data_IF_303940458721
#
_entry.id   IF_303940458721
#
_cell.length_a   1.000
_cell.length_b   1.000
_cell.length_c   1.000
_cell.angle_alpha   90.00
_cell.angle_beta   90.00
_cell.angle_gamma   90.00
#
_symmetry.space_group_name_H-M   'P 1'
#
loop_
_entity.id
_entity.type
_entity.pdbx_description
1 polymer ?
#
# COMPACT_ATOMS: atom_id res chain seq x y z
N UNK A 1 4.22 24.82 14.63
CA UNK A 1 3.08 23.68 14.46
C UNK A 1 2.23 23.36 15.57
N UNK A 2 1.52 24.19 15.51
CA UNK A 2 0.16 23.92 16.96
C UNK A 2 -0.15 22.45 16.91
N UNK A 3 -0.40 21.85 16.18
CA UNK A 3 -1.13 20.10 15.77
C UNK A 3 -0.34 19.30 15.87
N UNK A 4 0.80 19.59 15.78
CA UNK A 4 2.11 18.96 16.54
C UNK A 4 2.27 18.43 17.94
N UNK A 5 1.77 19.66 18.54
CA UNK A 5 2.35 20.15 19.96
C UNK A 5 0.83 19.32 20.37
N UNK A 6 -0.43 19.41 20.03
CA UNK A 6 -1.43 19.15 20.27
C UNK A 6 -1.69 16.98 20.06
N UNK A 7 -1.09 17.29 19.08
CA UNK A 7 -1.01 15.34 18.88
C UNK A 7 -0.15 14.74 20.03
N UNK A 8 0.86 15.58 20.58
CA UNK A 8 1.72 14.66 21.46
C UNK A 8 1.02 14.85 22.93
N UNK A 9 0.24 16.10 23.05
CA UNK A 9 -0.61 16.18 24.09
C UNK A 9 -1.86 14.96 24.11
N UNK A 10 -1.92 14.02 23.20
CA UNK A 10 -2.80 13.03 23.62
C UNK A 10 -2.42 11.82 24.25
N UNK A 11 -0.89 11.67 24.22
CA UNK A 11 -0.48 10.47 25.20
C UNK A 11 -0.32 10.71 26.83
N UNK A 12 -0.17 12.11 27.03
CA UNK A 12 -0.03 12.16 28.31
C UNK A 12 -0.89 12.78 28.93
N UNK A 13 -1.26 12.18 30.16
CA UNK A 13 -1.82 12.30 31.32
C UNK A 13 -2.27 13.39 31.54
N UNK A 14 -3.47 14.05 32.14
CA UNK A 14 -3.74 15.21 32.46
C UNK A 14 -3.72 14.75 34.67
N UNK A 15 -4.14 15.70 34.95
CA UNK A 15 -3.68 16.01 36.66
C UNK A 15 -4.91 14.63 36.88
N UNK A 16 -6.06 13.95 36.73
CA UNK A 16 -6.64 13.10 37.03
C UNK A 16 -6.19 10.95 36.56
N UNK A 17 -5.29 11.18 35.73
CA UNK A 17 -4.21 10.58 35.22
C UNK A 17 -5.34 9.98 33.68
N UNK A 18 -5.88 10.58 33.20
CA UNK A 18 -6.58 10.36 32.08
C UNK A 18 -6.48 11.02 30.78
N UNK A 19 -6.04 9.75 29.36
CA UNK A 19 -5.81 10.75 28.36
C UNK A 19 -6.33 12.10 27.33
N UNK A 20 -5.65 12.69 27.56
CA UNK A 20 -6.32 13.60 26.61
C UNK A 20 -7.08 13.61 25.10
N UNK A 21 -7.63 12.87 25.20
CA UNK A 21 -8.39 12.46 23.70
C UNK A 21 -8.94 13.70 22.94
N UNK A 22 -9.36 14.60 23.90
CA UNK A 22 -9.74 15.83 22.52
C UNK A 22 -8.98 16.58 22.09
N UNK A 23 -7.45 16.58 22.38
CA UNK A 23 -6.33 17.13 22.07
C UNK A 23 -6.38 16.20 20.65
N UNK A 24 -6.85 15.34 20.16
CA UNK A 24 -6.75 14.75 18.15
C UNK A 24 -7.40 15.39 18.27
N UNK A 25 -8.57 15.44 18.52
CA UNK A 25 -10.00 16.89 17.46
C UNK A 25 -9.19 17.82 17.21
N UNK A 26 -8.43 19.06 18.05
CA UNK A 26 -7.81 19.87 18.09
C UNK A 26 -6.79 20.10 17.22
N UNK A 27 -5.66 18.67 17.34
CA UNK A 27 -4.81 18.74 16.42
C UNK A 27 -4.70 18.25 15.00
N UNK A 28 -6.15 17.52 14.61
CA UNK A 28 -7.12 17.58 13.27
C UNK A 28 -7.45 18.71 12.75
N UNK A 29 -8.08 19.87 13.26
CA UNK A 29 -8.58 21.00 13.20
C UNK A 29 -7.19 21.81 12.26
N UNK A 30 -6.39 21.99 13.36
CA UNK A 30 -5.29 22.72 13.52
C UNK A 30 -4.57 22.04 12.01
N UNK A 31 -4.72 21.21 11.67
CA UNK A 31 -3.69 19.88 10.39
C UNK A 31 -4.43 20.91 9.21
N UNK A 32 -5.57 20.59 9.36
CA UNK A 32 -6.38 20.80 8.06
C UNK A 32 -6.62 22.30 8.05
N UNK A 33 -6.93 23.31 8.47
CA UNK A 33 -6.70 24.69 8.04
C UNK A 33 -5.74 25.50 7.95
N UNK A 34 -4.26 24.92 9.36
CA UNK A 34 -2.60 25.62 9.12
C UNK A 34 -2.33 25.25 7.87
N UNK A 35 -2.41 23.39 7.56
CA UNK A 35 -1.17 22.74 6.75
C UNK A 35 -1.40 22.23 5.56
N UNK A 36 -2.97 22.30 5.14
CA UNK A 36 -3.67 21.22 4.31
C UNK A 36 -4.45 22.16 3.54
N UNK A 37 -5.15 23.02 4.04
CA UNK A 37 -6.61 23.80 3.62
C UNK A 37 -5.74 25.03 2.18
N UNK A 38 -4.65 25.40 2.92
CA UNK A 38 -3.80 26.46 2.02
C UNK A 38 -2.81 25.83 0.93
N UNK A 39 -2.72 24.56 1.04
CA UNK A 39 -2.05 23.88 -0.15
C UNK A 39 -2.71 22.95 -1.15
N UNK A 40 -4.25 23.05 -0.73
CA UNK A 40 -5.41 22.98 -1.69
C UNK A 40 -5.39 23.58 -3.12
N UNK A 41 -5.23 23.07 -4.01
CA UNK A 41 -5.44 23.50 -5.61
C UNK A 41 -6.73 24.02 -5.69
N UNK A 42 -7.53 25.24 -5.74
CA UNK A 42 -8.44 25.64 -6.02
C UNK A 42 -8.59 25.43 -7.55
N UNK A 43 -9.50 25.18 -7.88
CA UNK A 43 -10.73 24.92 -9.54
C UNK A 43 -11.87 25.76 -9.21
N UNK A 44 -12.33 26.40 -10.01
CA UNK A 44 -13.40 27.17 -10.43
C UNK A 44 -15.09 26.39 -10.16
N UNK A 45 -14.96 25.31 -11.02
CA UNK A 45 -15.78 23.96 -10.77
C UNK A 45 -15.04 22.42 -10.98
N UNK A 46 -15.91 21.22 -11.20
CA UNK A 46 -15.34 20.36 -10.93
C UNK A 46 -14.75 19.86 -12.40
N UNK A 47 -15.54 20.59 -13.98
CA UNK A 47 -15.12 20.22 -15.32
C UNK A 47 -13.90 20.87 -15.13
N UNK A 48 -13.46 22.02 -14.87
CA UNK A 48 -12.27 22.84 -15.15
C UNK A 48 -10.90 21.66 -14.53
N UNK A 49 -11.51 21.52 -12.97
CA UNK A 49 -10.67 20.86 -12.12
C UNK A 49 -10.24 19.24 -12.86
N UNK A 50 -11.32 18.41 -13.56
CA UNK A 50 -11.31 16.77 -14.16
C UNK A 50 -10.00 17.09 -15.25
N UNK A 51 -10.76 18.41 -16.35
CA UNK A 51 -9.78 18.85 -17.61
C UNK A 51 -8.18 18.95 -17.13
N UNK A 52 -7.99 19.60 -15.95
CA UNK A 52 -6.37 20.11 -15.62
C UNK A 52 -5.80 18.74 -15.20
N UNK A 53 -6.83 18.10 -14.80
CA UNK A 53 -6.28 16.46 -13.76
C UNK A 53 -5.88 15.63 -15.01
N UNK A 54 -6.80 15.65 -16.18
CA UNK A 54 -6.39 14.96 -17.46
C UNK A 54 -5.31 15.51 -18.67
N UNK A 55 -5.66 16.38 -18.75
CA UNK A 55 -4.46 17.48 -19.34
C UNK A 55 -2.86 17.49 -19.08
N UNK A 56 -2.46 17.21 -17.54
CA UNK A 56 -1.43 17.05 -16.60
C UNK A 56 -1.05 15.50 -16.85
N UNK A 57 -2.21 14.71 -16.98
CA UNK A 57 -1.73 13.15 -17.07
C UNK A 57 -1.78 12.41 -15.63
N UNK A 58 -2.32 12.91 -14.52
CA UNK A 58 -2.70 12.96 -13.11
C UNK A 58 -3.68 11.84 -13.23
N UNK A 59 -5.13 12.14 -13.74
CA UNK A 59 -6.22 10.96 -13.95
C UNK A 59 -6.30 10.25 -15.57
N UNK A 60 -6.87 9.22 -15.54
CA UNK A 60 -6.65 8.43 -16.74
C UNK A 60 -8.23 9.10 -17.89
N UNK A 61 -7.91 9.31 -18.95
CA UNK A 61 -8.59 10.21 -20.16
C UNK A 61 -9.86 8.57 -20.19
N UNK A 62 -9.17 7.81 -20.66
CA UNK A 62 -10.34 6.49 -20.86
C UNK A 62 -11.27 6.37 -19.79
N UNK A 63 -10.69 6.42 -18.47
CA UNK A 63 -11.70 6.16 -17.44
C UNK A 63 -13.03 7.14 -16.87
N UNK A 64 -12.71 8.49 -17.23
CA UNK A 64 -13.32 9.38 -17.41
C UNK A 64 -14.34 9.49 -18.40
N UNK A 65 -14.21 9.33 -19.67
CA UNK A 65 -14.97 9.24 -21.23
C UNK A 65 -15.69 8.25 -21.11
N UNK A 66 -15.96 7.10 -20.25
CA UNK A 66 -16.96 6.37 -20.24
C UNK A 66 -18.47 6.49 -19.22
N UNK A 67 -18.15 7.98 -18.75
CA UNK A 67 -18.87 8.56 -18.42
C UNK A 67 -19.54 9.85 -18.59
N UNK A 68 -20.86 10.60 -18.61
CA UNK A 68 -20.50 11.37 -19.04
C UNK A 68 -20.48 12.68 -18.09
N UNK A 69 -20.53 13.94 -18.16
CA UNK A 69 -19.80 15.32 -17.19
C UNK A 69 -21.26 15.43 -16.58
N UNK A 70 -22.36 15.08 -16.65
CA UNK A 70 -23.51 15.49 -16.25
C UNK A 70 -23.56 14.33 -14.99
N UNK A 71 -23.26 12.55 -15.74
CA UNK A 71 -23.55 11.88 -14.20
C UNK A 71 -22.21 12.15 -13.63
N UNK A 72 -21.03 12.59 -14.30
CA UNK A 72 -19.76 12.40 -12.76
C UNK A 72 -20.11 13.49 -11.95
N UNK A 73 -20.29 15.15 -12.29
CA UNK A 73 -21.11 16.40 -11.59
C UNK A 73 -22.44 15.73 -10.73
N UNK A 74 -23.18 14.90 -10.56
CA UNK A 74 -24.23 14.64 -9.85
C UNK A 74 -23.58 13.59 -9.03
N UNK A 75 -22.66 12.48 -9.45
CA UNK A 75 -21.98 11.96 -8.29
C UNK A 75 -21.24 12.24 -7.46
N UNK A 76 -20.46 13.48 -7.94
CA UNK A 76 -19.56 14.23 -6.64
C UNK A 76 -20.68 15.54 -5.91
N UNK A 77 -21.72 15.29 -6.48
CA UNK A 77 -22.46 16.30 -5.70
C UNK A 77 -23.02 15.37 -4.48
N UNK A 78 -23.25 13.96 -5.13
CA UNK A 78 -24.08 12.99 -3.88
C UNK A 78 -22.94 12.48 -2.63
N UNK A 79 -21.86 12.71 -3.35
CA UNK A 79 -20.82 12.49 -1.88
C UNK A 79 -20.93 13.22 -1.22
N UNK A 80 -20.43 14.66 -2.29
CA UNK A 80 -20.14 15.68 -1.53
C UNK A 80 -21.05 15.80 -0.08
N UNK A 81 -22.82 15.20 0.13
CA UNK A 81 -24.01 15.67 0.59
C UNK A 81 -23.97 14.85 1.91
N UNK A 82 -22.90 14.13 1.68
CA UNK A 82 -22.34 12.82 3.12
C UNK A 82 -21.39 13.73 4.09
N UNK A 83 -20.96 14.87 3.72
CA UNK A 83 -20.20 15.67 4.85
C UNK A 83 -18.78 15.13 5.55
N UNK A 84 -18.19 14.03 4.85
CA UNK A 84 -17.37 13.73 5.39
C UNK A 84 -16.20 14.13 6.19
N UNK A 85 -15.93 13.68 7.02
CA UNK A 85 -15.04 14.16 8.05
C UNK A 85 -14.31 13.32 8.41
N UNK A 86 -12.55 13.20 8.40
CA UNK A 86 -12.01 12.25 9.22
C UNK A 86 -12.28 12.45 10.89
N UNK A 87 -11.93 11.02 11.14
CA UNK A 87 -12.47 11.18 12.88
C UNK A 87 -10.88 11.33 13.77
N UNK A 88 -9.88 11.41 12.99
CA UNK A 88 -8.30 11.58 13.88
C UNK A 88 -7.38 12.15 13.16
N UNK A 89 -6.69 12.98 13.69
CA UNK A 89 -5.46 13.15 13.39
C UNK A 89 -4.89 12.53 12.48
N UNK A 90 -4.51 11.43 13.03
CA UNK A 90 -3.68 10.67 12.29
C UNK A 90 -4.46 9.81 11.09
N UNK A 91 -5.66 9.90 10.73
CA UNK A 91 -6.25 9.45 9.44
C UNK A 91 -6.28 10.32 8.70
N UNK A 92 -6.33 11.50 8.86
CA UNK A 92 -6.13 13.11 8.12
C UNK A 92 -4.92 12.56 7.42
N UNK A 93 -3.62 13.17 8.15
CA UNK A 93 -2.68 13.06 8.16
C UNK A 93 -1.84 11.79 7.24
N UNK A 94 -2.71 10.56 7.48
CA UNK A 94 -2.64 9.28 6.82
C UNK A 94 -2.89 9.34 4.78
N UNK A 95 -3.84 10.47 5.45
CA UNK A 95 -4.62 10.33 3.47
C UNK A 95 -3.70 11.32 3.03
N UNK A 96 -3.83 12.35 3.54
CA UNK A 96 -3.10 13.57 2.71
C UNK A 96 -1.27 13.19 2.37
N UNK A 97 -0.64 12.17 3.54
CA UNK A 97 0.78 12.30 3.04
C UNK A 97 1.08 11.36 1.38
N UNK A 98 -0.44 10.04 2.23
CA UNK A 98 0.20 8.44 1.37
C UNK A 98 -0.94 8.37 0.26
N UNK A 99 -2.16 8.89 0.15
CA UNK A 99 -3.13 8.76 -0.50
C UNK A 99 -3.57 9.73 -2.11
N UNK A 100 -3.56 11.34 -1.28
CA UNK A 100 -4.07 12.60 -1.96
C UNK A 100 -3.61 12.74 -3.15
N UNK A 101 -3.37 12.78 -4.40
CA UNK A 101 -2.74 13.44 -5.18
C UNK A 101 -2.25 14.59 -5.06
N UNK A 102 -0.71 14.76 -5.66
CA UNK A 102 -0.35 15.86 -5.42
C UNK A 102 0.22 16.31 -6.89
N UNK A 103 0.96 17.44 -6.90
CA UNK A 103 1.41 17.54 -8.39
C UNK A 103 2.80 17.54 -7.72
N UNK A 104 3.61 17.07 -9.28
CA UNK A 104 5.00 16.45 -9.33
C UNK A 104 5.91 16.69 -8.14
N UNK A 105 5.76 18.68 -8.03
CA UNK A 105 6.79 18.92 -7.45
C UNK A 105 6.11 18.98 -5.95
N UNK A 106 5.04 18.16 -5.17
CA UNK A 106 4.33 17.97 -4.32
C UNK A 106 3.92 19.03 -3.44
N UNK A 107 4.17 20.07 -3.79
CA UNK A 107 3.52 21.25 -3.21
C UNK A 107 2.40 21.62 -3.09
N UNK A 108 1.27 21.43 -3.87
CA UNK A 108 0.24 21.88 -3.68
C UNK A 108 -0.67 20.21 -3.78
N UNK A 109 -1.66 19.80 -3.08
CA UNK A 109 -3.06 19.14 -3.20
C UNK A 109 -4.08 18.84 -4.22
N UNK A 110 -4.26 17.94 -4.75
CA UNK A 110 -4.94 18.05 -6.12
C UNK A 110 -6.12 17.22 -5.77
N UNK A 111 -6.26 16.39 -4.74
CA UNK A 111 -7.75 15.74 -4.39
C UNK A 111 -7.76 15.75 -2.75
N UNK A 112 -9.28 15.96 -2.46
CA UNK A 112 -9.33 15.89 -1.27
C UNK A 112 -10.16 14.43 -1.04
N UNK A 113 -10.39 13.54 0.04
CA UNK A 113 -11.09 12.82 0.27
C UNK A 113 -12.53 12.29 -0.48
N UNK A 114 -13.37 13.29 -0.79
CA UNK A 114 -13.95 13.14 -1.83
C UNK A 114 -13.85 13.04 -3.33
N UNK A 115 -12.60 14.01 -4.00
CA UNK A 115 -12.08 13.38 -5.03
C UNK A 115 -11.83 11.94 -5.15
N UNK A 116 -10.89 11.42 -4.12
CA UNK A 116 -10.64 10.43 -4.61
C UNK A 116 -11.76 9.28 -4.51
N UNK A 117 -12.63 9.20 -3.85
CA UNK A 117 -13.77 8.50 -3.61
C UNK A 117 -14.52 8.43 -4.70
N UNK A 118 -14.58 9.76 -5.60
CA UNK A 118 -15.24 9.71 -6.74
C UNK A 118 -14.29 9.15 -8.27
N UNK A 119 -13.08 9.22 -8.10
CA UNK A 119 -12.48 8.65 -9.00
C UNK A 119 -11.91 7.00 -9.19
N UNK A 120 -11.87 6.64 -7.66
CA UNK A 120 -12.11 4.93 -7.20
C UNK A 120 -13.07 4.32 -7.80
N UNK A 121 -14.27 5.59 -7.60
CA UNK A 121 -15.87 4.71 -7.79
C UNK A 121 -16.04 4.65 -9.57
N UNK A 122 -15.30 5.56 -10.50
CA UNK A 122 -15.42 5.51 -11.57
C UNK A 122 -14.95 4.56 -12.13
N UNK A 123 -13.32 4.45 -11.61
CA UNK A 123 -12.62 3.22 -12.47
C UNK A 123 -13.00 2.38 -11.99
N UNK A 124 -13.55 1.56 -11.15
CA UNK A 124 -13.75 0.45 -10.08
C UNK A 124 -15.28 -0.37 -10.97
N UNK A 125 -16.14 0.92 -11.62
CA UNK A 125 -17.22 0.44 -11.97
C UNK A 125 -17.22 0.38 -13.36
N UNK A 126 -16.29 0.96 -14.15
CA UNK A 126 -15.60 0.48 -15.48
C UNK A 126 -17.04 1.09 -16.48
N UNK A 127 -17.82 2.04 -16.13
CA UNK A 127 -18.79 2.64 -17.29
C UNK A 127 -20.15 2.13 -16.52
N UNK A 128 -20.41 1.39 -15.53
CA UNK A 128 -21.62 1.63 -15.01
C UNK A 128 -22.16 2.10 -13.75
N UNK A 129 -22.99 2.77 -13.97
CA UNK A 129 -23.26 4.12 -13.43
C UNK A 129 -23.99 3.66 -12.17
N UNK A 130 -24.92 2.54 -11.96
CA UNK A 130 -25.75 2.07 -10.83
C UNK A 130 -24.48 1.81 -10.08
N UNK A 131 -23.57 0.61 -10.55
CA UNK A 131 -22.51 0.40 -9.73
C UNK A 131 -21.48 1.84 -9.46
N UNK A 132 -21.22 2.55 -9.75
CA UNK A 132 -20.10 4.01 -9.51
C UNK A 132 -20.94 4.53 -8.33
N UNK A 133 -22.35 5.13 -8.02
CA UNK A 133 -23.41 4.91 -7.05
C UNK A 133 -23.22 4.19 -5.92
N UNK A 134 -22.99 3.23 -6.03
CA UNK A 134 -23.21 1.79 -5.13
C UNK A 134 -21.95 2.16 -4.07
N UNK A 135 -20.42 1.83 -5.42
CA UNK A 135 -19.20 1.77 -4.60
C UNK A 135 -19.35 3.35 -3.92
N UNK A 136 -19.39 4.42 -4.48
CA UNK A 136 -19.31 5.57 -4.16
C UNK A 136 -19.81 6.19 -2.31
N UNK A 137 -21.55 5.48 -2.36
CA UNK A 137 -22.03 5.13 -0.95
C UNK A 137 -20.61 4.74 -0.12
N UNK A 138 -20.71 3.36 -0.37
CA UNK A 138 -20.10 2.83 0.81
C UNK A 138 -18.77 2.80 0.91
N UNK A 139 -18.32 3.37 0.14
CA UNK A 139 -16.61 4.22 0.44
C UNK A 139 -16.86 5.69 1.07
N UNK A 140 -18.37 6.36 0.58
CA UNK A 140 -17.70 7.74 1.74
C UNK A 140 -18.55 7.49 3.06
N UNK A 141 -19.63 6.28 3.04
CA UNK A 141 -19.88 5.63 4.62
C UNK A 141 -18.88 5.16 5.22
N UNK A 142 -17.44 4.68 4.67
CA UNK A 142 -16.83 4.19 5.35
C UNK A 142 -17.10 3.12 5.63
N UNK A 143 -18.10 2.13 4.67
CA UNK A 143 -18.53 0.63 4.84
C UNK A 143 -17.99 -0.53 3.78
N UNK A 144 -17.21 0.62 3.17
CA UNK A 144 -16.18 -0.48 2.12
C UNK A 144 -14.74 0.11 2.12
N UNK A 145 -13.68 -0.54 2.27
CA UNK A 145 -12.43 0.17 1.81
C UNK A 145 -11.57 -1.08 1.08
N UNK A 146 -11.66 -0.15 0.14
CA UNK A 146 -10.26 -1.06 -0.90
C UNK A 146 -8.97 -0.83 -0.32
N UNK A 147 -8.22 -2.83 -0.94
CA UNK A 147 -6.96 -2.71 -0.70
C UNK A 147 -6.00 -1.46 -1.20
N UNK A 148 -4.98 -0.78 -0.55
CA UNK A 148 -4.17 0.17 -0.44
C UNK A 148 -3.86 0.40 -1.72
N UNK A 149 -3.44 -0.57 -2.79
CA UNK A 149 -3.06 -0.34 -3.81
C UNK A 149 -4.41 0.38 -4.76
N UNK A 150 -5.44 -0.46 -4.89
CA UNK A 150 -6.37 -0.20 -5.35
C UNK A 150 -7.11 1.50 -5.43
N UNK A 151 -7.07 1.87 -3.66
CA UNK A 151 -7.94 3.19 -3.53
C UNK A 151 -6.71 3.93 -3.52
N UNK A 152 -5.15 4.08 -3.79
CA UNK A 152 -4.06 4.83 -4.13
C UNK A 152 -4.47 5.35 -6.50
N UNK A 153 -4.26 3.70 -6.71
CA UNK A 153 -3.98 4.08 -8.20
C UNK A 153 -4.79 3.75 -8.72
N UNK A 154 -6.40 3.80 -8.50
CA UNK A 154 -7.76 3.32 -9.42
C UNK A 154 -7.59 4.58 -10.35
N UNK A 155 -8.17 5.04 -11.59
CA UNK A 155 -8.71 6.12 -12.27
C UNK A 155 -7.02 7.28 -12.33
N UNK A 156 -5.79 6.71 -11.99
CA UNK A 156 -4.79 7.43 -12.26
C UNK A 156 -3.97 7.02 -13.68
N UNK A 157 -3.97 8.43 -14.31
CA UNK A 157 -2.66 7.46 -15.23
C UNK A 157 -1.66 7.07 -15.19
N UNK A 158 -0.79 7.60 -14.25
CA UNK A 158 0.49 6.83 -13.73
C UNK A 158 0.26 6.61 -12.24
N UNK A 159 -0.05 5.15 -12.77
CA UNK A 159 -0.63 4.31 -11.53
C UNK A 159 0.10 2.75 -11.30
N UNK A 160 0.53 2.01 -10.27
CA UNK A 160 1.03 1.29 -10.16
C UNK A 160 -0.15 0.29 -10.10
N UNK A 161 0.15 -0.98 -10.03
CA UNK A 161 -1.03 -1.78 -9.97
C UNK A 161 -2.02 -1.97 -9.06
N UNK A 162 -3.52 -2.74 -9.14
CA UNK A 162 -4.46 -2.62 -8.49
C UNK A 162 -4.49 -3.59 -7.12
N UNK A 163 -3.42 -4.29 -7.35
CA UNK A 163 -3.39 -5.41 -6.59
C UNK A 163 -2.13 -5.84 -5.52
N UNK A 164 -2.19 -6.11 -4.65
CA UNK A 164 -1.54 -5.65 -3.38
C UNK A 164 -0.32 -7.00 -3.07
N UNK A 165 -1.20 -7.83 -3.25
CA UNK A 165 -0.09 -9.27 -2.76
C UNK A 165 0.01 -10.51 -3.63
N UNK A 166 0.99 -11.11 -4.22
CA UNK A 166 1.41 -11.86 -5.00
C UNK A 166 2.02 -13.32 -4.51
N UNK A 167 1.57 -14.15 -4.55
CA UNK A 167 2.21 -15.13 -3.94
C UNK A 167 2.62 -16.23 -5.37
N UNK A 168 3.95 -16.66 -4.93
CA UNK A 168 4.75 -17.66 -5.82
C UNK A 168 5.70 -18.94 -4.98
N UNK A 169 5.25 -20.42 -5.79
CA UNK A 169 5.85 -21.30 -5.53
C UNK A 169 6.95 -21.18 -6.41
N UNK A 170 8.17 -21.90 -5.36
CA UNK A 170 9.39 -21.71 -5.60
C UNK A 170 9.80 -23.66 -6.58
N UNK A 171 10.07 -23.58 -7.24
CA UNK A 171 10.96 -25.02 -8.09
C UNK A 171 12.08 -25.49 -7.52
N UNK A 172 12.22 -26.81 -7.30
CA UNK A 172 13.50 -27.13 -6.84
C UNK A 172 14.67 -27.53 -8.03
N UNK A 173 14.80 -26.26 -8.56
CA UNK A 173 15.68 -25.99 -9.43
C UNK A 173 16.57 -24.65 -9.74
N UNK A 174 17.75 -24.78 -10.47
CA UNK A 174 18.53 -23.21 -10.66
C UNK A 174 17.41 -22.25 -11.26
N UNK A 175 16.94 -22.80 -12.27
CA UNK A 175 15.98 -22.23 -13.14
C UNK A 175 14.89 -21.08 -12.34
N UNK A 176 14.08 -22.40 -11.72
CA UNK A 176 13.24 -22.18 -10.90
C UNK A 176 13.14 -21.18 -9.88
N UNK A 177 14.68 -21.36 -9.20
CA UNK A 177 14.98 -20.76 -8.12
C UNK A 177 15.18 -18.84 -9.03
N UNK A 178 16.11 -18.91 -9.82
CA UNK A 178 16.16 -17.77 -10.47
C UNK A 178 15.16 -17.12 -11.32
N UNK A 179 13.79 -18.30 -11.94
CA UNK A 179 12.85 -17.03 -12.13
C UNK A 179 12.12 -16.82 -11.36
N UNK A 180 12.02 -17.02 -9.51
CA UNK A 180 11.05 -17.02 -8.79
C UNK A 180 11.48 -15.64 -8.05
N UNK A 181 13.27 -15.60 -7.71
CA UNK A 181 13.79 -14.44 -7.74
C UNK A 181 13.51 -13.33 -8.37
N UNK A 182 13.82 -13.36 -9.63
CA UNK A 182 13.07 -12.31 -11.25
C UNK A 182 11.79 -11.70 -10.68
N UNK A 183 11.25 -12.52 -10.83
CA UNK A 183 9.53 -12.59 -10.86
C UNK A 183 9.56 -11.90 -9.57
N UNK A 184 10.07 -12.14 -8.47
CA UNK A 184 9.61 -11.10 -7.06
C UNK A 184 10.27 -9.89 -7.27
N UNK A 185 11.00 -9.75 -7.16
CA UNK A 185 11.58 -8.48 -7.88
C UNK A 185 10.83 -7.74 -8.91
N UNK A 186 10.35 -7.83 -9.71
CA UNK A 186 9.10 -7.20 -10.76
C UNK A 186 8.09 -6.96 -9.85
N UNK A 187 7.65 -7.73 -9.23
CA UNK A 187 6.52 -7.83 -8.59
C UNK A 187 6.44 -6.40 -7.17
N UNK A 188 8.01 -7.05 -6.62
CA UNK A 188 7.97 -5.46 -5.77
C UNK A 188 8.05 -4.36 -6.34
N UNK A 189 9.03 -3.97 -7.40
CA UNK A 189 9.21 -2.70 -7.90
C UNK A 189 7.95 -2.28 -8.30
N UNK A 190 6.89 -3.12 -8.97
CA UNK A 190 5.77 -2.39 -8.86
C UNK A 190 4.39 -2.02 -7.81
N UNK A 191 5.10 -2.55 -6.35
CA UNK A 191 4.18 -2.19 -5.50
C UNK A 191 3.37 -2.86 -4.59
N UNK A 192 3.49 -4.06 -4.90
CA UNK A 192 3.07 -5.46 -4.25
C UNK A 192 4.19 -5.94 -3.17
N UNK A 193 3.50 -6.42 -1.91
CA UNK A 193 4.17 -7.83 -1.58
C UNK A 193 4.22 -8.93 -1.77
N UNK A 194 5.46 -9.44 -2.01
CA UNK A 194 5.19 -10.76 -2.29
C UNK A 194 5.68 -11.89 -1.30
N UNK A 195 5.26 -12.86 -1.55
CA UNK A 195 5.36 -14.28 -0.75
C UNK A 195 5.64 -15.15 -1.82
N UNK A 196 6.99 -15.96 -0.97
CA UNK A 196 6.75 -17.50 -1.98
C UNK A 196 7.15 -18.37 -1.11
N UNK A 197 6.09 -19.68 -1.42
CA UNK A 197 6.53 -20.40 -0.97
C UNK A 197 7.64 -22.10 -1.21
N UNK A 198 8.44 -22.02 -0.34
CA UNK A 198 9.76 -22.71 -0.15
C UNK A 198 9.81 -24.54 0.00
N UNK A 199 8.45 -24.82 0.15
CA UNK A 199 8.27 -26.23 1.01
C UNK A 199 8.51 -27.23 -0.33
N UNK A 200 8.87 -26.49 -1.12
CA UNK A 200 9.26 -28.22 -2.60
C UNK A 200 10.48 -27.98 -2.99
N UNK A 201 11.48 -26.91 -2.67
CA UNK A 201 13.36 -26.81 -2.27
C UNK A 201 13.06 -28.21 -1.19
N UNK A 202 14.16 -28.74 -1.89
CA UNK A 202 15.22 -29.93 -0.79
C UNK A 202 15.58 -29.38 -0.04
N UNK A 203 16.20 -29.95 1.49
CA UNK A 203 16.49 -29.69 2.22
C UNK A 203 18.14 -29.43 2.39
N UNK A 204 18.45 -28.80 3.15
CA UNK A 204 20.29 -28.51 3.73
C UNK A 204 20.88 -30.18 3.68
N UNK A 205 21.81 -30.28 2.99
CA UNK A 205 22.36 -31.45 2.82
C UNK A 205 22.30 -32.86 2.18
N UNK A 206 20.98 -32.31 1.47
CA UNK A 206 20.25 -33.67 0.94
C UNK A 206 21.47 -33.44 -0.60
N UNK A 207 21.23 -34.75 -0.90
CA UNK A 207 22.16 -35.49 -2.81
C UNK A 207 21.71 -34.64 -3.36
N UNK A 208 22.34 -33.92 -4.27
CA UNK A 208 22.08 -33.49 -5.70
C UNK A 208 23.47 -34.49 -7.08
N UNK A 209 22.12 -35.33 -7.88
CA UNK A 209 22.83 -36.20 -8.70
C UNK A 209 23.81 -37.07 -8.14
N UNK A 210 23.54 -37.86 -6.80
CA UNK A 210 24.36 -38.99 -5.69
C UNK A 210 25.59 -37.88 -5.05
N UNK A 211 25.89 -36.80 -4.73
CA UNK A 211 26.97 -36.16 -4.38
C UNK A 211 26.34 -35.71 -3.14
N UNK A 212 27.39 -36.27 -1.98
CA UNK A 212 25.82 -35.98 -0.11
C UNK A 212 26.65 -34.63 -0.27
N UNK A 213 25.63 -34.11 0.80
CA UNK A 213 25.60 -32.70 1.10
C UNK A 213 25.69 -31.72 0.18
N UNK A 214 25.29 -31.73 -1.55
CA UNK A 214 25.26 -30.96 -1.83
C UNK A 214 24.36 -29.64 -1.70
N UNK A 215 23.26 -29.85 -1.41
CA UNK A 215 22.27 -29.10 -1.52
C UNK A 215 22.42 -28.04 -0.41
N UNK A 216 22.36 -26.70 -1.02
CA UNK A 216 22.35 -25.54 0.45
C UNK A 216 21.26 -25.51 0.98
N UNK A 217 20.10 -25.68 1.12
CA UNK A 217 18.58 -25.98 1.24
C UNK A 217 17.85 -24.49 1.10
N UNK A 218 16.66 -24.50 2.25
CA UNK A 218 15.76 -22.95 1.96
C UNK A 218 16.36 -21.86 2.33
N UNK A 219 17.20 -21.62 3.45
CA UNK A 219 18.09 -20.44 4.36
C UNK A 219 18.89 -19.90 3.16
N UNK A 220 19.57 -20.58 2.55
CA UNK A 220 20.61 -19.90 1.21
C UNK A 220 19.19 -19.17 0.57
N UNK A 221 18.43 -19.57 -0.08
CA UNK A 221 17.61 -19.07 -0.88
C UNK A 221 16.82 -17.65 -0.47
N UNK A 222 15.93 -17.65 0.76
CA UNK A 222 15.69 -16.77 1.70
C UNK A 222 16.61 -15.71 2.10
N UNK A 223 17.85 -15.72 2.25
CA UNK A 223 19.09 -15.03 2.24
C UNK A 223 19.12 -14.16 0.83
N UNK A 224 19.03 -14.92 -0.22
CA UNK A 224 18.93 -14.06 -1.65
C UNK A 224 17.55 -12.96 -1.94
N UNK A 225 16.83 -13.91 -1.74
CA UNK A 225 15.75 -12.69 -1.47
C UNK A 225 15.35 -11.61 -1.02
N UNK A 226 15.50 -11.99 0.46
CA UNK A 226 15.80 -10.67 2.05
C UNK A 226 17.09 -9.29 0.83
N UNK A 227 18.12 -9.91 0.35
CA UNK A 227 19.07 -9.04 -0.25
C UNK A 227 18.10 -8.24 -1.56
N UNK A 228 17.23 -9.13 -2.26
CA UNK A 228 16.79 -8.94 -3.29
C UNK A 228 15.80 -7.85 -2.68
N UNK A 229 14.95 -8.04 -2.21
CA UNK A 229 13.88 -7.28 -1.55
C UNK A 229 14.11 -5.76 -1.03
N UNK A 230 15.76 -6.20 -0.28
CA UNK A 230 15.92 -4.55 0.29
C UNK A 230 16.70 -3.88 -0.94
N UNK A 231 16.85 -4.21 -2.30
CA UNK A 231 17.75 -3.29 -3.27
C UNK A 231 16.36 -3.07 -4.15
N UNK A 232 15.54 -3.84 -4.34
CA UNK A 232 14.59 -3.65 -5.42
C UNK A 232 13.07 -2.76 -4.58
N UNK A 233 13.31 -1.99 -4.02
CA UNK A 233 12.10 -0.98 -3.03
C UNK A 233 11.19 -0.13 -4.63
N UNK A 234 9.94 0.05 -3.68
CA UNK A 234 9.03 0.83 -4.61
C UNK A 234 9.05 2.00 -4.91
N UNK A 235 10.23 2.38 -5.86
CA UNK A 235 10.35 4.15 -6.21
C UNK A 235 10.13 4.91 -5.11
N UNK A 236 10.42 4.68 -4.05
CA UNK A 236 10.81 5.66 -2.84
C UNK A 236 9.47 5.28 -1.79
N UNK A 237 8.09 4.74 -2.32
CA UNK A 237 7.05 5.02 -2.00
C UNK A 237 6.65 4.15 -0.59
N UNK A 238 7.40 2.75 -0.99
CA UNK A 238 7.41 2.02 0.26
C UNK A 238 8.60 1.15 0.21
N UNK A 239 9.33 0.40 1.29
CA UNK A 239 10.41 -0.24 1.23
C UNK A 239 9.71 -1.99 0.53
N UNK A 240 10.72 -2.15 0.03
CA UNK A 240 10.73 -3.94 -0.44
C UNK A 240 10.68 -4.36 0.35
N UNK A 241 8.91 -5.35 0.33
CA UNK A 241 9.03 -6.48 1.33
C UNK A 241 8.90 -7.76 1.00
N UNK A 242 9.18 -8.44 1.14
CA UNK A 242 8.35 -10.41 0.92
C UNK A 242 8.85 -10.90 2.31
N UNK A 243 8.05 -12.03 1.92
CA UNK A 243 7.71 -13.03 3.00
C UNK A 243 8.01 -14.39 2.42
N UNK A 244 8.59 -15.54 3.10
CA UNK A 244 8.50 -17.09 2.45
C UNK A 244 8.10 -17.86 3.31
N UNK A 245 7.05 -18.52 3.34
CA UNK A 245 6.51 -19.59 3.68
C UNK A 245 6.69 -21.13 3.53
N UNK A 246 7.18 -21.99 4.81
CA UNK A 246 7.78 -23.29 4.70
C UNK A 246 6.71 -23.92 5.51
N UNK A 247 6.47 -25.39 4.67
CA UNK A 247 6.00 -26.48 5.14
C UNK A 247 6.77 -26.68 6.99
N UNK A 248 5.67 -26.86 8.08
CA UNK A 248 6.28 -27.38 9.32
C UNK A 248 6.64 -28.92 9.03
N UNK A 249 6.39 -29.39 8.60
CA UNK A 249 7.12 -30.83 8.29
C UNK A 249 8.42 -30.88 7.43
N UNK A 250 8.99 -29.61 6.57
CA UNK A 250 10.26 -29.28 6.06
C UNK A 250 11.40 -29.66 6.60
N UNK A 251 11.99 -30.67 6.12
CA UNK A 251 13.66 -30.57 7.13
C UNK A 251 14.55 -29.74 7.89
N UNK A 252 14.33 -28.58 6.76
CA UNK A 252 14.45 -27.22 7.82
C UNK A 252 14.33 -25.99 8.12
N UNK A 253 12.45 -26.89 8.56
CA UNK A 253 11.77 -25.80 9.02
C UNK A 253 12.54 -25.45 10.19
N UNK A 254 13.31 -26.09 11.35
CA UNK A 254 13.53 -25.58 12.46
C UNK A 254 15.14 -24.26 12.34
N UNK A 255 15.40 -25.10 11.51
CA UNK A 255 16.59 -24.07 10.61
C UNK A 255 16.76 -22.74 10.68
N UNK A 256 15.37 -23.19 9.77
CA UNK A 256 14.96 -21.37 9.16
C UNK A 256 14.08 -20.36 9.95
N UNK A 257 13.02 -21.44 11.05
CA UNK A 257 13.40 -20.31 12.35
C UNK A 257 13.95 -19.70 13.26
N UNK A 258 15.37 -20.52 13.25
CA UNK A 258 16.01 -20.36 13.96
C UNK A 258 17.19 -18.84 13.29
N UNK A 259 16.75 -18.76 12.10
CA UNK A 259 17.08 -17.18 11.26
C UNK A 259 16.59 -15.63 11.82
N UNK A 260 15.61 -16.41 12.66
CA UNK A 260 14.77 -14.85 13.44
C UNK A 260 15.42 -15.05 14.83
N UNK A 261 15.95 -15.73 15.57
CA UNK A 261 16.66 -15.46 16.86
C UNK A 261 17.09 -14.38 16.85
N UNK A 262 17.33 -13.38 18.11
CA UNK A 262 18.15 -12.16 18.46
C UNK A 262 19.68 -12.60 18.67
N UNK A 263 20.19 -13.88 18.58
CA UNK A 263 21.52 -14.29 19.10
C UNK A 263 21.81 -15.05 17.39
N UNK A 264 20.90 -15.48 16.62
CA UNK A 264 21.14 -15.75 15.19
C UNK A 264 22.35 -15.89 14.61
N UNK A 265 23.37 -16.66 14.38
CA UNK A 265 24.38 -15.94 13.33
C UNK A 265 24.01 -14.99 12.70
N UNK A 266 25.31 -14.09 12.11
CA UNK A 266 24.68 -13.11 10.99
C UNK A 266 24.87 -13.35 9.57
N UNK A 267 25.61 -14.39 9.63
CA UNK A 267 25.37 -15.60 8.01
C UNK A 267 24.21 -16.32 8.10
N UNK A 268 23.47 -16.29 8.52
CA UNK A 268 22.09 -16.79 8.30
C UNK A 268 20.88 -16.11 8.75
N UNK A 269 21.13 -15.17 9.57
CA UNK A 269 20.41 -14.08 10.22
C UNK A 269 19.65 -13.13 9.48
N UNK A 270 17.98 -13.38 9.36
CA UNK A 270 16.88 -12.56 8.37
C UNK A 270 16.23 -11.88 9.22
N UNK A 271 17.06 -10.51 8.78
CA UNK A 271 16.16 -9.02 9.52
C UNK A 271 14.79 -8.58 9.28
N UNK A 272 14.91 -8.64 7.57
CA UNK A 272 13.91 -7.86 7.21
C UNK A 272 12.54 -8.65 6.35
N UNK A 273 13.28 -10.19 6.05
CA UNK A 273 11.98 -10.78 5.32
C UNK A 273 10.91 -11.41 6.37
N UNK A 274 10.14 -11.52 5.99
CA UNK A 274 9.10 -11.96 6.95
C UNK A 274 8.69 -13.61 6.91
N UNK A 275 8.64 -13.97 8.11
CA UNK A 275 8.78 -16.00 7.92
C UNK A 275 7.16 -16.22 8.12
N UNK A 276 6.70 -17.18 7.25
CA UNK A 276 5.46 -18.25 7.60
C UNK A 276 5.65 -19.70 7.76
N UNK A 277 4.66 -20.30 8.57
CA UNK A 277 4.25 -21.72 8.49
C UNK A 277 3.31 -22.01 7.74
N UNK A 278 3.11 -23.56 7.04
CA UNK A 278 2.41 -23.64 6.48
C UNK A 278 2.46 -25.06 6.84
#
# INVERSE_FOLDING_TARGET
>A
MNWIKLNNQVIIKDNEGKYQLDKDKEALNSYLDEYISPKIKKFNNLEEKLQYLIENEYYCKDTLNKYSLSFITNLFNFIKKHNFEFKSYMSANKFYQNYALKTNDGKEILETYNDKVLIVSLALADGDESFAFDLAEKLIKQEFQPATPTFLNAGRKRAGELVSCFLLSVEDSTEGISYAISSANHLSKIGGGVALNLSRLRASNEPIKNIEGAAGGVVGVAKMLEQSFSYFNQMGARQGAGAVYLSVFHPDFELLMDTKKINADEKIRLASLSLGAI
#
